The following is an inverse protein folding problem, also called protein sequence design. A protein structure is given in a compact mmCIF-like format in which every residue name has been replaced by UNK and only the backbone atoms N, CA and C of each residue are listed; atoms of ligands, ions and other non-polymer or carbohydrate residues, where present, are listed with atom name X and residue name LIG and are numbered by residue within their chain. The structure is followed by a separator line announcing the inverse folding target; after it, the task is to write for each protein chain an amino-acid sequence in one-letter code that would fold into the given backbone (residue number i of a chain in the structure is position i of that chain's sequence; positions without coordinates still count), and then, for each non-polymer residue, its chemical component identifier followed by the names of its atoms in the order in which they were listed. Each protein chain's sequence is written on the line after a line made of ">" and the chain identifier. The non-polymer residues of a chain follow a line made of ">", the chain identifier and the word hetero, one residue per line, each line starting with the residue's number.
data_IF_508414521679
#
_entry.id   IF_508414521679
#
_cell.length_a   1.000
_cell.length_b   1.000
_cell.length_c   1.000
_cell.angle_alpha   90.00
_cell.angle_beta   90.00
_cell.angle_gamma   90.00
#
_symmetry.space_group_name_H-M   'P 1'
#
loop_
_entity.id
_entity.type
_entity.pdbx_description
1 polymer ?
#
# COMPACT_ATOMS: atom_id res chain seq x y z
N UNK A 1 4.66 7.63 21.14
CA UNK A 1 3.31 7.64 20.44
C UNK A 1 2.00 7.90 21.31
N UNK A 2 1.11 8.82 21.07
CA UNK A 2 0.29 8.83 22.15
C UNK A 2 -0.54 7.89 22.05
N UNK A 3 -1.41 7.09 22.58
CA UNK A 3 -3.04 6.30 22.76
C UNK A 3 -3.64 7.02 22.37
N UNK A 4 -4.38 5.97 21.73
CA UNK A 4 -5.87 6.41 21.25
C UNK A 4 -6.74 6.74 22.25
N UNK A 5 -7.67 7.58 22.39
CA UNK A 5 -9.03 8.10 23.12
C UNK A 5 -9.22 6.86 23.45
N UNK A 6 -10.22 6.19 24.76
CA UNK A 6 -11.08 5.17 24.63
C UNK A 6 -12.03 5.22 23.56
N UNK A 7 -12.97 6.43 23.23
CA UNK A 7 -14.16 6.64 22.25
C UNK A 7 -13.74 6.66 21.01
N UNK A 8 -12.16 7.09 20.61
CA UNK A 8 -11.50 6.64 19.52
C UNK A 8 -11.22 5.34 19.23
N UNK A 9 -10.72 4.75 20.38
CA UNK A 9 -10.53 3.00 20.19
C UNK A 9 -11.90 2.46 19.94
N UNK A 10 -12.56 2.96 19.81
CA UNK A 10 -13.91 2.26 20.00
C UNK A 10 -14.69 2.39 19.02
N UNK A 11 -14.55 3.73 18.03
CA UNK A 11 -14.68 3.76 16.80
C UNK A 11 -13.75 3.36 15.68
N UNK A 12 -12.46 3.05 15.83
CA UNK A 12 -11.44 2.40 15.18
C UNK A 12 -11.91 1.54 15.01
N UNK A 13 -12.20 0.23 16.40
CA UNK A 13 -12.63 -1.12 16.17
C UNK A 13 -13.56 -0.95 15.58
N UNK A 14 -14.76 -0.23 15.99
CA UNK A 14 -15.93 -0.70 15.40
C UNK A 14 -15.71 -0.66 13.37
N UNK A 15 -15.23 0.70 12.98
CA UNK A 15 -15.03 0.58 11.60
C UNK A 15 -13.98 -0.30 11.22
N UNK A 16 -13.24 -1.03 11.73
CA UNK A 16 -12.59 -2.26 11.27
C UNK A 16 -13.65 -3.46 11.19
N UNK A 17 -14.15 -3.67 12.32
CA UNK A 17 -15.26 -4.68 11.75
C UNK A 17 -16.14 -4.52 10.93
N UNK A 18 -16.64 -3.34 10.33
CA UNK A 18 -17.50 -2.95 9.56
C UNK A 18 -16.83 -3.11 7.91
N UNK A 19 -15.49 -2.77 7.80
CA UNK A 19 -14.58 -3.40 6.75
C UNK A 19 -14.22 -4.58 6.55
N UNK A 20 -14.64 -5.42 7.64
CA UNK A 20 -14.52 -7.38 7.45
C UNK A 20 -15.45 -7.70 7.18
N UNK A 21 -16.67 -6.85 7.02
CA UNK A 21 -18.04 -7.25 6.71
C UNK A 21 -18.28 -6.83 5.33
N UNK A 22 -17.71 -5.97 5.05
CA UNK A 22 -17.60 -4.90 3.39
C UNK A 22 -18.33 -3.80 3.16
N UNK A 23 -19.51 -3.61 4.40
CA UNK A 23 -19.84 -2.86 4.80
C UNK A 23 -18.91 -0.84 4.87
N UNK A 24 -18.58 -0.32 3.73
CA UNK A 24 -17.53 0.16 3.57
C UNK A 24 -18.00 1.54 4.48
N UNK A 25 -19.63 1.74 3.90
CA UNK A 25 -20.48 2.89 4.24
C UNK A 25 -20.45 3.32 6.28
N UNK A 26 -20.82 1.88 6.70
CA UNK A 26 -20.33 2.23 8.43
C UNK A 26 -19.49 2.46 8.59
N UNK A 27 -18.16 1.78 7.98
CA UNK A 27 -16.61 2.24 8.50
C UNK A 27 -16.56 3.54 8.58
N UNK A 28 -17.24 4.03 7.43
CA UNK A 28 -16.57 5.83 7.10
C UNK A 28 -17.34 6.47 7.88
N UNK A 29 -18.86 6.35 8.67
CA UNK A 29 -19.47 6.54 9.92
C UNK A 29 -18.58 6.92 10.88
N UNK A 30 -18.54 5.98 11.15
CA UNK A 30 -17.30 5.44 12.61
C UNK A 30 -16.08 6.12 12.73
N UNK A 31 -15.15 6.52 11.65
CA UNK A 31 -14.04 7.30 11.19
C UNK A 31 -14.80 9.10 11.06
N UNK A 32 -15.73 9.21 10.77
CA UNK A 32 -16.10 10.56 11.14
C UNK A 32 -16.21 11.14 12.25
N UNK A 33 -16.66 9.97 12.99
CA UNK A 33 -17.11 10.55 14.70
C UNK A 33 -15.59 10.35 15.22
N UNK A 34 -15.06 10.15 15.16
CA UNK A 34 -13.58 10.49 15.98
C UNK A 34 -13.31 11.81 16.18
N UNK A 35 -12.50 11.92 16.96
CA UNK A 35 -12.08 13.48 17.66
C UNK A 35 -11.15 13.57 16.54
N UNK A 36 -10.81 14.76 16.55
CA UNK A 36 -9.67 15.61 15.47
C UNK A 36 -8.01 14.92 15.53
N UNK A 37 -7.87 14.54 17.02
CA UNK A 37 -6.88 13.70 17.01
C UNK A 37 -6.91 12.60 17.00
N UNK A 38 -8.08 11.70 16.97
CA UNK A 38 -7.71 10.42 16.75
C UNK A 38 -7.15 10.71 15.36
N UNK A 39 -8.79 10.88 14.37
CA UNK A 39 -8.79 10.96 13.10
C UNK A 39 -7.03 11.05 12.06
N UNK A 40 -5.74 11.80 12.91
CA UNK A 40 -4.67 11.60 12.11
C UNK A 40 -4.07 10.48 13.29
N UNK A 41 -4.54 9.39 14.14
CA UNK A 41 -3.73 8.65 14.08
C UNK A 41 -3.11 8.00 13.62
N UNK A 42 -1.73 6.62 13.18
CA UNK A 42 -1.32 6.20 12.06
C UNK A 42 -2.18 5.27 11.90
N UNK A 43 -3.18 4.28 13.16
CA UNK A 43 -3.94 3.24 12.77
C UNK A 43 -5.32 3.50 11.82
N UNK A 44 -6.03 5.23 12.71
CA UNK A 44 -6.78 5.59 11.47
C UNK A 44 -6.84 5.73 10.23
N UNK A 45 -5.66 6.16 10.43
CA UNK A 45 -4.93 6.88 8.95
C UNK A 45 -4.94 5.92 7.83
N UNK A 46 -3.97 4.64 8.32
CA UNK A 46 -5.05 3.36 7.57
C UNK A 46 -6.12 2.82 7.52
N UNK A 47 -7.21 2.95 8.40
CA UNK A 47 -7.83 2.09 8.33
C UNK A 47 -9.01 2.99 7.31
N UNK A 48 -8.64 4.23 7.25
CA UNK A 48 -9.51 5.50 6.20
C UNK A 48 -8.89 5.38 4.70
N UNK A 49 -8.03 5.01 4.60
CA UNK A 49 -7.13 4.93 3.56
C UNK A 49 -7.88 3.41 2.51
N UNK A 50 -7.78 2.36 3.75
CA UNK A 50 -8.73 1.01 3.44
C UNK A 50 -10.30 1.65 3.01
N UNK A 51 -11.20 2.14 3.54
CA UNK A 51 -12.31 2.85 3.18
C UNK A 51 -12.23 3.75 1.98
N UNK A 52 -11.49 4.67 1.58
CA UNK A 52 -11.26 5.22 0.62
C UNK A 52 -10.99 4.25 -0.41
N UNK A 53 -9.89 3.72 -0.55
CA UNK A 53 -9.79 2.53 -1.67
C UNK A 53 -11.06 1.94 -1.50
N UNK A 54 -11.47 1.39 -1.31
CA UNK A 54 -13.06 0.64 -1.75
C UNK A 54 -14.05 1.71 -1.80
N UNK A 55 -13.23 2.82 -1.41
CA UNK A 55 -14.73 3.79 -2.56
C UNK A 55 -14.35 3.68 -3.56
N UNK A 56 -13.30 4.26 -4.02
CA UNK A 56 -12.36 4.52 -5.13
C UNK A 56 -12.44 5.82 -5.40
N UNK A 57 -11.95 6.38 -4.35
CA UNK A 57 -12.01 7.60 -3.63
C UNK A 57 -10.11 8.20 -3.63
N UNK A 58 -9.64 7.73 -4.80
CA UNK A 58 -8.38 7.46 -4.75
C UNK A 58 -7.42 9.36 -4.60
N UNK A 59 -7.58 10.39 -5.01
CA UNK A 59 -7.59 11.73 -4.72
C UNK A 59 -7.07 11.78 -3.18
N UNK A 60 -8.24 11.01 -2.07
CA UNK A 60 -8.30 11.35 -1.19
C UNK A 60 -7.40 10.13 -0.40
N UNK A 61 -7.40 9.06 -0.84
CA UNK A 61 -6.98 8.27 -0.35
C UNK A 61 -5.29 8.45 -0.32
N UNK A 62 -4.72 8.72 -1.33
CA UNK A 62 -3.79 9.44 -1.55
C UNK A 62 -2.86 10.41 -1.04
N UNK A 63 -3.97 11.47 -0.08
CA UNK A 63 -3.82 12.33 0.48
C UNK A 63 -3.32 12.09 1.97
N UNK A 64 -4.25 10.91 2.19
CA UNK A 64 -4.21 9.91 4.06
C UNK A 64 -3.05 9.11 3.83
N UNK A 65 -2.62 8.46 2.58
CA UNK A 65 -1.53 7.82 2.58
C UNK A 65 -0.05 8.87 2.92
N UNK A 66 -0.44 10.00 2.09
CA UNK A 66 0.80 10.98 2.14
C UNK A 66 1.08 11.15 3.60
N UNK A 67 0.18 12.04 4.27
CA UNK A 67 -0.17 12.25 5.62
C UNK A 67 0.52 11.06 6.62
N UNK A 68 0.10 9.74 6.36
CA UNK A 68 0.25 8.27 7.50
C UNK A 68 2.24 8.73 6.48
N UNK A 69 2.36 8.41 5.74
CA UNK A 69 4.28 8.68 5.64
C UNK A 69 5.06 9.46 5.86
N UNK A 70 4.47 11.06 6.08
CA UNK A 70 4.82 11.67 6.96
C UNK A 70 5.20 11.95 8.28
N UNK A 71 4.14 11.20 8.51
CA UNK A 71 3.37 11.26 10.38
C UNK A 71 4.27 10.03 10.93
N UNK A 72 4.52 8.83 10.09
CA UNK A 72 5.09 7.46 10.92
C UNK A 72 5.87 7.18 9.31
N UNK A 73 7.14 7.34 9.30
CA UNK A 73 8.57 7.33 8.19
C UNK A 73 8.62 6.36 8.68
N UNK A 74 8.56 5.53 9.76
CA UNK A 74 9.08 3.99 10.23
C UNK A 74 8.19 3.24 9.75
N UNK A 75 6.69 3.22 9.04
CA UNK A 75 5.77 2.26 8.65
C UNK A 75 6.03 2.10 7.17
N UNK A 76 6.08 1.07 6.37
CA UNK A 76 6.53 0.40 4.86
C UNK A 76 5.06 0.55 4.36
N UNK A 77 3.62 0.32 5.28
CA UNK A 77 2.20 0.49 4.88
C UNK A 77 1.88 2.33 4.31
N UNK A 78 2.60 3.20 4.94
CA UNK A 78 2.66 4.89 4.05
C UNK A 78 3.27 4.86 3.21
N UNK A 79 4.12 3.95 2.84
CA UNK A 79 4.70 4.38 1.48
C UNK A 79 3.55 3.51 0.06
N UNK A 80 3.51 2.54 0.65
CA UNK A 80 2.90 1.49 -0.10
C UNK A 80 1.55 1.97 -0.23
N UNK A 81 0.74 2.26 0.30
CA UNK A 81 -0.66 3.03 0.22
C UNK A 81 -0.28 4.29 -0.56
N UNK A 82 0.59 5.12 -0.37
CA UNK A 82 0.62 6.38 -1.22
C UNK A 82 1.27 5.93 -2.51
N UNK A 83 2.21 5.21 -3.06
CA UNK A 83 2.03 4.49 -4.37
C UNK A 83 0.65 4.28 -4.74
N UNK A 84 -0.41 2.52 -4.59
CA UNK A 84 -1.08 2.77 -4.79
C UNK A 84 -2.35 2.99 -5.08
N UNK A 85 -2.33 4.40 -4.50
CA UNK A 85 -3.27 5.49 -4.55
C UNK A 85 -3.06 6.33 -5.75
N UNK A 86 -1.69 6.84 -5.51
CA UNK A 86 -0.79 7.61 -6.70
C UNK A 86 -1.12 6.99 -8.20
N UNK A 87 -0.98 5.59 -8.72
CA UNK A 87 -1.05 4.74 -9.80
C UNK A 87 -2.40 4.78 -10.16
N UNK A 88 -3.72 5.36 -8.87
CA UNK A 88 -5.23 5.33 -9.48
C UNK A 88 -5.56 6.68 -9.26
N UNK A 89 -4.81 7.78 -8.96
CA UNK A 89 -5.25 8.88 -8.87
C UNK A 89 -5.58 9.90 -10.16
N UNK A 90 -6.23 10.77 -10.36
CA UNK A 90 -5.61 11.93 -11.89
C UNK A 90 -4.54 12.10 -12.08
N UNK A 91 -3.11 12.76 -11.41
CA UNK A 91 -2.09 12.77 -11.42
C UNK A 91 -1.53 11.59 -11.31
N UNK A 92 -1.60 9.95 -12.17
CA UNK A 92 -1.00 9.25 -12.73
C UNK A 92 0.61 9.26 -12.69
N UNK A 93 1.64 9.04 -11.90
CA UNK A 93 2.56 9.32 -12.05
C UNK A 93 3.37 8.07 -11.57
N UNK A 94 3.53 7.12 -12.47
CA UNK A 94 4.35 6.05 -12.73
C UNK A 94 5.93 5.94 -11.85
N UNK A 95 6.50 7.42 -12.99
CA UNK A 95 8.20 7.87 -11.78
C UNK A 95 7.86 8.32 -10.23
N UNK A 96 7.11 9.09 -9.92
CA UNK A 96 6.66 9.05 -9.07
C UNK A 96 6.46 7.81 -7.59
N UNK A 97 5.80 6.62 -8.13
CA UNK A 97 5.76 5.47 -7.62
C UNK A 97 7.12 5.07 -7.22
N UNK A 98 7.60 4.86 -8.18
CA UNK A 98 8.93 4.08 -8.50
C UNK A 98 9.65 4.71 -7.23
N UNK A 99 10.04 6.29 -7.59
CA UNK A 99 11.24 7.01 -6.40
C UNK A 99 10.86 7.15 -5.00
N UNK A 100 9.34 6.96 -5.09
CA UNK A 100 8.98 6.43 -3.63
C UNK A 100 9.29 5.11 -2.89
N UNK A 101 9.20 4.12 -3.91
CA UNK A 101 9.28 2.61 -3.34
C UNK A 101 10.81 2.22 -3.07
N UNK A 102 11.69 3.12 -3.79
CA UNK A 102 13.26 3.28 -3.83
C UNK A 102 13.49 3.79 -2.42
N UNK A 103 12.66 5.10 -2.28
CA UNK A 103 13.01 4.86 -1.01
C UNK A 103 12.51 4.42 0.28
N UNK A 104 11.34 3.62 0.09
CA UNK A 104 11.31 2.66 0.66
C UNK A 104 12.13 1.47 0.56
N UNK A 105 12.66 1.04 -0.02
CA UNK A 105 13.04 -0.44 -0.34
C UNK A 105 14.43 0.03 0.42
N UNK A 106 15.27 0.94 0.64
CA UNK A 106 16.62 1.53 1.19
C UNK A 106 15.81 1.04 3.29
N UNK A 107 14.66 1.68 3.20
CA UNK A 107 14.16 1.67 4.61
C UNK A 107 13.54 0.76 5.09
N UNK A 108 13.04 -0.33 4.43
CA UNK A 108 12.26 -1.46 4.53
C UNK A 108 13.08 -2.66 3.89
N UNK A 109 14.14 -3.13 4.03
CA UNK A 109 14.98 -4.02 3.52
C UNK A 109 14.26 -5.31 3.28
N UNK A 110 13.84 -5.90 4.27
CA UNK A 110 13.06 -6.83 4.72
C UNK A 110 11.51 -7.42 4.45
N UNK A 111 11.09 -5.98 3.45
CA UNK A 111 9.04 -6.04 3.26
C UNK A 111 9.72 -6.61 1.57
N UNK A 112 8.77 -7.94 1.25
CA UNK A 112 8.84 -8.14 -0.13
C UNK A 112 7.87 -7.82 -0.91
N UNK A 113 6.95 -6.87 -0.17
CA UNK A 113 5.85 -6.23 -1.24
C UNK A 113 6.32 -5.05 -1.79
N UNK A 114 7.62 -4.37 -1.25
CA UNK A 114 8.43 -3.05 -1.97
C UNK A 114 9.05 -3.15 -3.00
N UNK A 115 10.27 -4.66 -3.42
CA UNK A 115 11.02 -5.26 -4.32
C UNK A 115 9.42 -5.80 -5.11
N UNK A 116 8.83 -6.34 -5.19
CA UNK A 116 7.58 -6.88 -5.49
C UNK A 116 7.22 -5.85 -6.54
N UNK A 117 6.64 -4.52 -5.91
CA UNK A 117 5.96 -3.37 -6.75
C UNK A 117 6.61 -3.26 -7.29
N UNK A 118 8.03 -2.93 -7.40
CA UNK A 118 9.40 -1.84 -7.61
C UNK A 118 9.49 -2.81 -9.64
N UNK A 119 9.21 -4.59 -8.78
CA UNK A 119 8.79 -5.14 -10.05
C UNK A 119 7.82 -5.04 -11.20
N UNK A 120 7.21 -4.26 -10.76
CA UNK A 120 6.12 -4.19 -11.48
C UNK A 120 6.13 -3.14 -12.32
N UNK A 121 6.47 -2.18 -11.45
CA UNK A 121 6.74 -0.46 -12.01
C UNK A 121 7.85 -0.84 -12.57
N UNK A 122 8.54 -1.61 -13.04
CA UNK A 122 10.11 -1.23 -13.88
C UNK A 122 8.93 -2.38 -15.33
N UNK A 123 8.60 -3.43 -14.74
CA UNK A 123 7.82 -3.57 -16.18
C UNK A 123 7.19 -2.60 -17.06
N UNK A 124 6.43 -2.04 -16.16
CA UNK A 124 5.03 -0.91 -17.16
C UNK A 124 6.07 -0.23 -17.55
N UNK A 125 7.73 0.41 -16.90
CA UNK A 125 8.25 1.23 -17.37
C UNK A 125 9.37 1.06 -18.70
N UNK A 126 9.34 -0.27 -18.89
CA UNK A 126 10.30 -0.82 -19.87
C UNK A 126 11.50 -1.41 -19.14
N UNK A 127 11.40 -1.13 -18.52
CA UNK A 127 13.10 -1.49 -17.68
C UNK A 127 13.26 -2.86 -17.12
N UNK A 128 13.27 -3.93 -17.78
CA UNK A 128 13.30 -5.22 -17.80
C UNK A 128 14.42 -5.74 -17.16
N UNK A 129 15.28 -5.35 -16.93
CA UNK A 129 16.55 -5.73 -16.48
C UNK A 129 16.24 -5.61 -15.00
N UNK A 130 15.86 -3.95 -14.61
CA UNK A 130 15.67 -4.24 -13.20
C UNK A 130 14.33 -4.81 -12.49
N UNK A 131 13.47 -5.10 -13.50
CA UNK A 131 12.26 -5.59 -12.83
C UNK A 131 12.42 -7.03 -13.21
N UNK A 132 13.66 -7.72 -13.41
CA UNK A 132 14.30 -9.33 -12.68
C UNK A 132 14.71 -8.85 -11.39
N UNK A 133 15.66 -8.00 -11.54
CA UNK A 133 16.38 -7.55 -9.92
C UNK A 133 16.09 -7.66 -9.07
N UNK A 134 14.25 -6.72 -9.12
CA UNK A 134 13.11 -5.97 -7.79
C UNK A 134 12.49 -7.46 -7.83
N UNK A 135 12.17 -8.54 -8.70
CA UNK A 135 11.50 -9.93 -8.58
C UNK A 135 12.72 -11.20 -7.85
N UNK A 136 13.74 -10.51 -8.46
CA UNK A 136 14.58 -11.65 -7.73
C UNK A 136 15.11 -11.26 -6.05
N UNK A 137 15.13 -9.64 -5.65
CA UNK A 137 14.99 -9.68 -4.19
C UNK A 137 13.54 -9.95 -3.99
N UNK A 138 12.38 -9.47 -4.40
CA UNK A 138 10.86 -10.24 -3.48
C UNK A 138 10.98 -11.40 -3.47
N UNK A 139 11.62 -12.09 -4.22
CA UNK A 139 11.40 -13.75 -3.78
C UNK A 139 12.97 -14.12 -2.95
N UNK A 140 14.32 -13.31 -2.63
CA UNK A 140 15.05 -13.83 -1.70
C UNK A 140 14.29 -13.61 -0.08
N UNK A 141 13.55 -12.43 -0.17
CA UNK A 141 13.03 -11.46 0.89
C UNK A 141 11.96 -12.56 1.61
N UNK A 142 11.35 -12.91 0.56
CA UNK A 142 9.56 -13.31 0.43
C UNK A 142 9.78 -14.95 0.43
N UNK A 143 8.42 -15.63 0.82
CA UNK A 143 8.37 -16.68 0.89
C UNK A 143 8.29 -17.22 -1.26
N UNK A 144 8.81 -17.90 -1.44
CA UNK A 144 8.98 -17.86 -3.25
C UNK A 144 7.82 -18.26 -3.93
N UNK A 145 7.23 -19.42 -3.28
CA UNK A 145 6.07 -19.74 -3.64
C UNK A 145 4.99 -19.01 -4.00
N UNK A 146 4.67 -18.10 -2.65
CA UNK A 146 3.92 -16.74 -2.77
C UNK A 146 3.74 -16.06 -3.47
N UNK A 147 5.27 -15.08 -3.93
CA UNK A 147 5.80 -14.37 -4.81
C UNK A 147 5.32 -14.77 -6.11
N UNK A 148 5.91 -15.94 -6.39
CA UNK A 148 5.79 -16.63 -7.69
C UNK A 148 4.19 -16.60 -8.35
N UNK A 149 3.32 -17.04 -7.21
CA UNK A 149 1.69 -17.36 -7.40
C UNK A 149 1.29 -16.02 -7.62
N UNK A 150 1.64 -15.05 -7.05
CA UNK A 150 1.18 -13.37 -7.36
C UNK A 150 1.70 -12.90 -8.16
N UNK A 151 2.99 -13.30 -8.91
CA UNK A 151 3.68 -12.38 -9.91
C UNK A 151 3.25 -13.40 -11.31
N UNK A 152 2.25 -14.76 -11.45
CA UNK A 152 1.78 -15.24 -12.51
C UNK A 152 0.41 -14.20 -12.56
N UNK A 153 0.14 -13.88 -12.20
CA UNK A 153 -1.89 -13.44 -11.82
C UNK A 153 -1.34 -11.90 -12.04
N UNK A 154 -0.83 -11.36 -11.91
CA UNK A 154 -0.13 -9.37 -12.22
C UNK A 154 -0.27 -9.19 -13.46
N UNK A 155 -0.91 -8.89 -14.55
CA UNK A 155 -0.76 -8.09 -15.15
C UNK A 155 0.82 -7.31 -15.75
N UNK A 156 0.70 -6.53 -15.07
CA UNK A 156 2.02 -5.59 -15.15
C UNK A 156 3.46 -6.63 -15.17
N UNK A 157 3.59 -7.79 -14.66
CA UNK A 157 4.71 -8.61 -15.22
C UNK A 157 4.21 -9.62 -15.87
N UNK A 158 3.65 -9.73 -16.90
CA UNK A 158 3.27 -10.76 -17.77
C UNK A 158 4.71 -10.82 -18.86
N UNK A 159 5.23 -9.54 -19.08
CA UNK A 159 5.73 -9.73 -19.89
C UNK A 159 7.36 -10.73 -19.29
N UNK A 160 7.10 -10.93 -18.28
CA UNK A 160 8.26 -11.82 -17.40
C UNK A 160 7.43 -13.56 -16.93
N UNK A 161 6.14 -13.71 -17.45
CA UNK A 161 5.98 -14.70 -16.97
C UNK A 161 6.34 -15.89 -17.82
N UNK A 162 6.71 -15.98 -18.39
CA UNK A 162 7.65 -17.23 -19.15
C UNK A 162 9.18 -17.40 -18.48
N UNK A 163 9.56 -16.47 -17.81
CA UNK A 163 10.60 -16.53 -16.71
C UNK A 163 10.64 -16.99 -15.21
N UNK A 164 9.23 -16.64 -15.08
CA UNK A 164 8.76 -16.80 -13.59
C UNK A 164 8.17 -17.94 -13.62
N UNK A 165 7.61 -18.66 -14.58
CA UNK A 165 7.42 -19.96 -14.63
C UNK A 165 8.59 -21.03 -14.53
N UNK A 166 9.68 -20.87 -14.73
CA UNK A 166 10.50 -21.75 -14.54
C UNK A 166 11.38 -21.57 -13.20
N UNK A 167 11.06 -20.59 -12.36
CA UNK A 167 11.36 -20.48 -11.32
C UNK A 167 11.32 -21.82 -10.16
#
# INVERSE_FOLDING_TARGET
>A
MNELAPEDTHRLNAAIGWLGLGNVDEAAVELRFMTETGKVHPDALEIRFSVLAQLGEWDEARQVAHELKNRQPDRATGYLNYTYALRRSVDDSLEACWETLQEAAERFPDEPIIPYNLACYACVLNRMDEARQWLGRAIEVGEKKQVVKMALKDEDLEPLWEEIEKL
#
